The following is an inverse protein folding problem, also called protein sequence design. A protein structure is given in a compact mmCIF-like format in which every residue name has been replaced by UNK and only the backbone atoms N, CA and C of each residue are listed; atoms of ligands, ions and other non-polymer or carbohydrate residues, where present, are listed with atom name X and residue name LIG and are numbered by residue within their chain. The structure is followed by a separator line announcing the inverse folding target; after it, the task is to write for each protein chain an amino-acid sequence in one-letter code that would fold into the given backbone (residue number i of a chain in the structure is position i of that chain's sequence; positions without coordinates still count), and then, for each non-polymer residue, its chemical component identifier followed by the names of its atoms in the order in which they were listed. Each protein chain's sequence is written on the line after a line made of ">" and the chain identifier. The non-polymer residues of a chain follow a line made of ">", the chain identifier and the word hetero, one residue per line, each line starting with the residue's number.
data_IF_090723252246
#
_entry.id   IF_090723252246
#
_cell.length_a   1.000
_cell.length_b   1.000
_cell.length_c   1.000
_cell.angle_alpha   90.00
_cell.angle_beta   90.00
_cell.angle_gamma   90.00
#
_symmetry.space_group_name_H-M   'P 1'
#
loop_
_entity.id
_entity.type
_entity.pdbx_description
1 polymer ?
#
# COMPACT_ATOMS: atom_id res chain seq x y z
N UNK A 1 -17.31 11.71 11.61
CA UNK A 1 -16.24 11.12 10.86
C UNK A 1 -16.08 11.33 9.32
N UNK A 2 -15.36 12.20 9.04
CA UNK A 2 -15.47 12.58 7.72
C UNK A 2 -17.10 13.30 7.03
N UNK A 3 -17.36 14.25 7.93
CA UNK A 3 -18.76 14.42 7.54
C UNK A 3 -20.20 13.51 7.78
N UNK A 4 -19.51 12.18 8.41
CA UNK A 4 -20.56 11.28 8.52
C UNK A 4 -20.79 11.12 10.10
N UNK A 5 -22.24 10.98 10.02
CA UNK A 5 -22.96 10.74 11.54
C UNK A 5 -23.06 9.34 11.84
N UNK A 6 -22.56 9.13 12.76
CA UNK A 6 -22.99 7.28 12.87
C UNK A 6 -23.92 7.21 14.43
N UNK A 7 -25.18 6.82 14.54
CA UNK A 7 -25.76 6.57 15.56
C UNK A 7 -25.32 6.04 16.37
N UNK A 8 -24.82 6.20 17.62
CA UNK A 8 -24.68 5.35 19.40
C UNK A 8 -25.45 4.96 19.70
N UNK A 9 -25.53 3.44 20.42
CA UNK A 9 -26.27 3.01 21.52
C UNK A 9 -25.38 2.96 22.58
N UNK A 10 -25.96 3.05 23.64
CA UNK A 10 -25.44 2.68 25.58
C UNK A 10 -25.62 1.79 26.28
N UNK A 11 -24.83 1.20 26.44
CA UNK A 11 -25.34 -0.40 27.61
C UNK A 11 -24.74 -0.23 28.47
N UNK A 12 -25.05 0.11 29.90
CA UNK A 12 -24.27 -0.07 30.80
C UNK A 12 -24.60 -1.53 31.55
N UNK A 13 -24.22 -2.37 31.18
CA UNK A 13 -24.26 -3.92 31.83
C UNK A 13 -23.61 -4.90 31.82
N UNK A 14 -22.44 -5.03 32.77
CA UNK A 14 -20.77 -5.41 33.20
C UNK A 14 -21.43 -6.75 33.15
N UNK A 15 -19.99 -7.30 31.82
CA UNK A 15 -20.14 -8.50 31.43
C UNK A 15 -21.14 -8.86 30.46
N UNK A 16 -21.74 -8.60 29.72
CA UNK A 16 -22.57 -8.13 28.83
C UNK A 16 -21.64 -8.03 26.97
N UNK A 17 -21.83 -8.72 26.11
CA UNK A 17 -21.07 -8.67 25.06
C UNK A 17 -21.17 -7.45 24.70
N UNK A 18 -22.53 -6.32 24.53
CA UNK A 18 -22.93 -4.99 24.45
C UNK A 18 -22.40 -3.95 24.79
N UNK A 19 -22.08 -4.31 26.45
CA UNK A 19 -21.30 -3.48 27.55
C UNK A 19 -20.53 -2.15 26.98
N UNK A 20 -20.97 -1.25 27.45
CA UNK A 20 -20.51 0.40 26.94
C UNK A 20 -21.08 1.10 25.85
N UNK A 21 -20.41 1.56 24.78
CA UNK A 21 -20.51 2.36 23.53
C UNK A 21 -20.73 1.53 22.24
N UNK A 22 -21.90 1.05 21.87
CA UNK A 22 -22.12 0.62 20.53
C UNK A 22 -22.23 1.68 19.77
N UNK A 23 -21.06 1.44 18.30
CA UNK A 23 -21.55 2.06 16.89
C UNK A 23 -22.42 1.12 16.12
N UNK A 24 -23.44 2.27 15.88
CA UNK A 24 -24.46 1.38 14.99
C UNK A 24 -24.32 1.87 13.24
N UNK A 25 -23.46 0.96 12.60
CA UNK A 25 -22.64 0.77 11.15
C UNK A 25 -24.03 0.82 10.63
N UNK A 26 -24.62 1.63 9.16
CA UNK A 26 -25.03 0.79 8.13
C UNK A 26 -23.77 0.02 7.10
N UNK A 27 -23.76 -1.28 6.55
CA UNK A 27 -22.78 -1.65 6.00
C UNK A 27 -22.20 -1.25 4.85
N UNK A 28 -23.10 -0.30 4.03
CA UNK A 28 -22.93 0.23 3.15
C UNK A 28 -21.76 1.43 3.57
N UNK A 29 -20.99 1.75 4.45
CA UNK A 29 -20.67 2.92 5.14
C UNK A 29 -19.70 2.19 5.90
N UNK A 30 -19.30 1.05 6.40
CA UNK A 30 -18.84 0.09 6.94
C UNK A 30 -17.61 0.24 7.33
N UNK A 31 -16.66 0.96 5.84
CA UNK A 31 -15.29 1.18 4.95
C UNK A 31 -15.38 2.71 5.53
N UNK A 32 -15.66 3.43 5.80
CA UNK A 32 -15.40 4.74 6.06
C UNK A 32 -16.17 5.47 7.75
N UNK A 33 -15.55 3.76 8.41
CA UNK A 33 -15.33 3.89 9.73
C UNK A 33 -14.02 4.22 10.32
N UNK A 34 -13.54 5.33 10.49
CA UNK A 34 -12.09 5.64 11.16
C UNK A 34 -12.14 5.06 12.27
N UNK A 35 -10.98 3.88 12.13
CA UNK A 35 -10.17 3.05 13.28
C UNK A 35 -9.12 4.61 14.18
N UNK A 36 -9.13 5.14 13.75
CA UNK A 36 -8.18 6.05 14.41
C UNK A 36 -8.95 7.14 15.55
N UNK A 37 -10.28 7.10 15.17
CA UNK A 37 -11.12 7.98 15.93
C UNK A 37 -11.95 6.81 16.66
N UNK A 38 -12.38 5.44 16.45
CA UNK A 38 -12.40 4.72 17.16
C UNK A 38 -11.56 4.41 18.48
N UNK A 39 -10.44 4.65 17.92
CA UNK A 39 -9.49 4.54 19.23
C UNK A 39 -9.47 5.38 20.19
N UNK A 40 -9.44 6.88 20.20
CA UNK A 40 -10.00 7.39 21.24
C UNK A 40 -11.61 7.12 21.93
N UNK A 41 -12.69 6.62 21.51
CA UNK A 41 -13.83 6.24 22.31
C UNK A 41 -14.78 7.19 22.09
N UNK A 42 -15.21 7.51 23.52
CA UNK A 42 -16.55 8.56 23.16
C UNK A 42 -15.49 9.45 24.66
N UNK A 43 -16.04 10.97 24.41
CA UNK A 43 -15.09 11.85 25.78
C UNK A 43 -15.60 11.36 27.12
N UNK A 44 -16.82 10.96 27.60
CA UNK A 44 -17.14 10.35 28.79
C UNK A 44 -16.42 9.03 29.44
N UNK A 45 -15.95 8.26 28.82
CA UNK A 45 -15.48 7.32 28.73
C UNK A 45 -13.68 7.04 28.25
N UNK A 46 -13.27 8.30 28.01
CA UNK A 46 -11.78 8.39 27.61
C UNK A 46 -10.69 8.79 28.92
N UNK A 47 -11.25 9.08 29.74
CA UNK A 47 -10.54 9.57 31.18
C UNK A 47 -9.98 7.75 31.43
N UNK A 48 -11.60 6.72 31.83
CA UNK A 48 -11.55 5.61 32.08
C UNK A 48 -10.38 4.67 31.27
N UNK A 49 -10.11 4.74 29.80
CA UNK A 49 -9.52 4.28 29.16
C UNK A 49 -8.23 4.31 29.40
N UNK A 50 -7.73 5.28 28.98
CA UNK A 50 -6.30 5.76 29.78
C UNK A 50 -5.83 5.10 30.83
N UNK A 51 -6.55 5.53 32.15
CA UNK A 51 -5.96 5.08 33.29
C UNK A 51 -5.99 3.47 32.91
N UNK A 52 -7.09 2.69 32.39
CA UNK A 52 -6.66 1.21 32.41
C UNK A 52 -5.86 0.93 31.50
N UNK A 53 -4.89 1.87 30.49
CA UNK A 53 -4.48 1.34 29.62
C UNK A 53 -3.18 2.20 30.47
N UNK A 54 -2.79 2.89 31.46
CA UNK A 54 -1.77 3.16 32.09
C UNK A 54 -1.54 2.40 33.41
N UNK A 55 -2.72 1.50 33.97
CA UNK A 55 -2.52 0.28 35.17
C UNK A 55 -2.21 -0.66 34.56
N UNK A 56 -2.23 -0.82 33.10
CA UNK A 56 -1.87 -2.59 32.57
C UNK A 56 -0.15 -1.75 32.36
N UNK A 57 0.24 -1.34 32.72
CA UNK A 57 1.83 -0.51 32.06
C UNK A 57 2.73 -1.56 33.09
N UNK A 58 4.07 -1.99 32.68
CA UNK A 58 5.20 -2.53 33.56
C UNK A 58 5.31 -2.14 34.78
N UNK A 59 5.67 -2.37 35.86
CA UNK A 59 5.68 -2.10 37.01
C UNK A 59 6.46 -0.59 37.31
N UNK A 60 7.86 -0.87 37.00
CA UNK A 60 8.96 0.12 36.90
C UNK A 60 8.40 1.24 35.69
N UNK A 61 7.47 0.77 34.83
CA UNK A 61 6.45 2.30 34.39
C UNK A 61 5.91 3.11 35.22
N UNK A 62 4.69 2.44 35.84
CA UNK A 62 4.02 2.55 35.98
C UNK A 62 4.28 3.58 37.47
N UNK A 63 5.24 3.34 38.42
CA UNK A 63 5.94 4.13 39.28
C UNK A 63 6.64 5.42 38.88
N UNK A 64 6.46 5.52 37.78
CA UNK A 64 6.72 7.15 37.31
C UNK A 64 5.66 8.00 36.68
N UNK A 65 4.13 7.03 36.57
CA UNK A 65 3.12 8.04 36.42
C UNK A 65 2.18 7.80 37.62
N UNK A 66 2.55 7.57 39.23
CA UNK A 66 1.77 8.03 40.19
C UNK A 66 1.81 9.46 40.58
N UNK A 67 0.46 10.10 40.85
CA UNK A 67 -0.92 9.42 40.83
C UNK A 67 -1.45 9.47 39.50
N UNK A 68 -1.81 8.16 39.41
CA UNK A 68 -2.38 7.50 37.51
C UNK A 68 -3.22 8.46 36.72
N UNK A 69 -4.39 8.79 37.89
CA UNK A 69 -5.51 9.81 37.39
C UNK A 69 -4.72 11.15 36.99
N UNK A 70 -3.80 11.77 37.89
CA UNK A 70 -3.83 13.39 37.56
C UNK A 70 -2.58 13.40 36.42
N UNK A 71 -1.77 11.81 35.61
CA UNK A 71 -1.40 11.52 34.77
C UNK A 71 -2.21 11.67 33.63
N UNK A 72 -3.17 10.79 33.59
CA UNK A 72 -4.11 10.55 32.77
C UNK A 72 -4.90 11.84 32.26
N UNK A 73 -5.29 12.54 33.23
CA UNK A 73 -6.02 13.59 33.08
C UNK A 73 -5.03 15.00 32.33
N UNK A 74 -3.70 15.13 32.63
CA UNK A 74 -2.59 15.73 31.97
C UNK A 74 -2.27 15.04 30.45
N UNK A 75 -2.21 13.75 30.07
CA UNK A 75 -2.44 13.53 29.17
C UNK A 75 -3.84 13.26 28.06
N UNK A 76 -4.78 13.34 28.54
CA UNK A 76 -5.95 13.98 27.88
C UNK A 76 -5.95 15.47 27.43
N UNK A 77 -5.19 16.39 28.35
CA UNK A 77 -5.16 17.78 27.88
C UNK A 77 -3.87 17.83 27.04
N UNK A 78 -3.06 17.35 27.22
CA UNK A 78 -1.82 16.93 26.04
C UNK A 78 -2.39 16.86 24.70
N UNK A 79 -3.34 16.06 24.78
CA UNK A 79 -3.64 15.09 23.45
C UNK A 79 -5.35 15.50 23.03
N UNK A 80 -5.55 16.68 23.43
CA UNK A 80 -6.82 17.47 22.76
C UNK A 80 -7.16 17.48 21.65
N UNK A 81 -6.16 17.68 20.78
CA UNK A 81 -6.85 17.35 19.41
C UNK A 81 -7.01 16.46 18.81
N UNK A 82 -6.85 14.87 19.17
CA UNK A 82 -7.51 14.00 19.33
C UNK A 82 -7.00 13.31 17.48
N UNK A 83 -6.32 13.54 17.35
CA UNK A 83 -5.51 13.50 16.14
C UNK A 83 -4.62 11.39 16.27
N UNK A 84 -5.24 11.16 15.10
CA UNK A 84 -4.37 9.38 15.28
C UNK A 84 -4.51 8.73 16.12
N UNK A 85 -4.17 7.66 16.22
CA UNK A 85 -4.56 6.66 16.72
C UNK A 85 -4.02 6.77 18.50
N UNK A 86 -4.86 7.04 19.30
CA UNK A 86 -4.70 6.97 20.70
C UNK A 86 -3.70 6.27 21.45
N UNK A 87 -3.00 5.23 20.78
CA UNK A 87 -1.86 4.29 21.70
C UNK A 87 -1.02 4.70 20.93
N UNK A 88 -0.46 5.38 19.84
CA UNK A 88 0.77 5.78 19.27
C UNK A 88 1.03 7.02 19.70
N UNK A 89 -0.08 7.94 20.00
CA UNK A 89 0.02 9.12 21.00
C UNK A 89 0.52 9.06 22.00
N UNK A 90 0.06 8.36 22.67
CA UNK A 90 0.20 7.90 24.18
C UNK A 90 1.53 7.25 24.47
N UNK A 91 2.10 6.57 23.85
CA UNK A 91 3.53 6.23 23.73
C UNK A 91 4.62 6.81 23.32
N UNK A 92 4.37 8.05 22.97
CA UNK A 92 4.97 9.25 22.41
C UNK A 92 5.45 10.03 23.27
N UNK A 93 3.64 10.60 24.28
CA UNK A 93 3.70 11.01 25.48
C UNK A 93 4.77 11.20 26.35
N UNK A 94 4.42 9.04 26.86
CA UNK A 94 5.16 8.90 27.87
C UNK A 94 7.13 8.70 27.41
N UNK A 95 7.06 8.22 26.38
CA UNK A 95 8.30 8.20 26.56
C UNK A 95 9.47 9.57 26.48
N UNK A 96 8.70 10.77 25.87
CA UNK A 96 8.98 12.11 25.91
C UNK A 96 9.24 12.49 27.84
N UNK A 97 8.43 11.34 28.22
CA UNK A 97 8.49 11.96 30.05
C UNK A 97 9.25 10.87 30.73
N UNK A 98 10.11 9.51 29.61
CA UNK A 98 11.01 8.93 30.17
C UNK A 98 11.06 7.91 30.46
N UNK A 99 9.53 7.39 30.22
CA UNK A 99 9.13 5.72 30.33
C UNK A 99 9.67 4.94 28.79
N UNK A 100 10.72 3.89 29.06
CA UNK A 100 11.14 3.00 28.49
C UNK A 100 10.15 2.08 27.95
N UNK A 101 9.59 2.26 26.92
CA UNK A 101 8.42 1.57 26.70
C UNK A 101 8.04 1.04 24.97
N UNK A 102 8.02 -0.19 24.89
CA UNK A 102 8.12 -0.68 23.31
C UNK A 102 6.54 -0.79 22.89
N UNK A 103 6.29 -0.96 21.63
CA UNK A 103 4.77 -0.58 20.94
C UNK A 103 4.04 -1.49 21.04
N UNK A 104 4.30 -2.25 22.06
CA UNK A 104 3.63 -3.59 22.52
C UNK A 104 3.10 -3.68 24.07
N UNK A 105 3.89 -2.98 24.79
CA UNK A 105 3.80 -2.46 26.11
C UNK A 105 2.19 -1.91 26.62
N UNK A 106 1.70 -1.15 25.84
CA UNK A 106 0.26 -0.73 25.53
C UNK A 106 -0.54 -1.67 24.24
N UNK A 107 -1.78 -2.18 24.63
CA UNK A 107 -2.09 -3.15 23.60
C UNK A 107 -4.16 -3.35 24.60
N UNK A 108 -5.01 -2.20 23.70
CA UNK A 108 -5.93 -2.70 23.69
C UNK A 108 -6.81 -3.95 24.03
N UNK A 109 -6.18 -5.21 23.60
CA UNK A 109 -6.63 -6.33 24.06
C UNK A 109 -7.15 -6.89 25.76
N UNK A 110 -6.41 -6.00 26.42
CA UNK A 110 -6.34 -6.18 27.89
C UNK A 110 -7.17 -5.02 28.61
N UNK A 111 -8.03 -4.15 28.10
CA UNK A 111 -8.85 -3.77 28.05
C UNK A 111 -10.11 -4.66 28.43
N UNK A 112 -10.89 -3.79 29.62
CA UNK A 112 -12.54 -4.39 29.86
C UNK A 112 -13.55 -3.78 28.60
N UNK A 113 -14.38 -4.65 28.58
CA UNK A 113 -15.19 -4.46 26.87
C UNK A 113 -15.67 -2.82 27.10
N UNK A 114 -16.31 -2.17 28.24
CA UNK A 114 -16.56 -0.74 28.05
C UNK A 114 -15.85 0.45 27.43
N UNK A 115 -14.60 -0.27 27.49
CA UNK A 115 -13.04 0.70 27.28
C UNK A 115 -12.91 0.87 25.56
N UNK A 116 -13.85 0.15 25.00
CA UNK A 116 -13.17 -0.32 23.62
C UNK A 116 -14.86 -0.50 22.96
N UNK A 117 -14.86 0.98 21.75
CA UNK A 117 -16.40 0.41 20.89
C UNK A 117 -16.66 -0.91 20.55
N UNK A 118 -18.29 -1.35 21.17
CA UNK A 118 -18.96 -2.26 20.19
C UNK A 118 -19.33 -1.80 18.73
N UNK A 119 -18.94 -2.47 17.92
CA UNK A 119 -19.11 -1.90 16.35
C UNK A 119 -20.71 -3.11 16.26
N UNK A 120 -21.83 -2.17 15.86
CA UNK A 120 -22.98 -3.16 15.43
C UNK A 120 -23.34 -3.09 13.58
N UNK A 121 -23.12 -3.73 12.70
CA UNK A 121 -22.98 -3.54 11.26
C UNK A 121 -24.21 -3.75 10.88
N UNK A 122 -25.63 -2.93 10.66
CA UNK A 122 -26.91 -3.35 10.00
C UNK A 122 -26.87 -3.36 8.22
N UNK A 123 -27.99 -4.51 8.42
CA UNK A 123 -28.39 -4.12 7.14
C UNK A 123 -29.57 -3.68 6.84
N UNK A 124 -30.16 -3.66 5.13
CA UNK A 124 -30.80 -2.80 4.68
C UNK A 124 -32.00 -2.83 5.06
N UNK A 125 -32.81 -3.53 5.60
CA UNK A 125 -33.34 -3.97 6.97
C UNK A 125 -33.74 -3.52 8.11
N UNK A 126 -32.17 -3.12 8.89
CA UNK A 126 -31.75 -2.83 9.80
C UNK A 126 -31.58 -4.10 10.92
N UNK A 127 -31.76 -5.02 9.68
CA UNK A 127 -31.10 -6.69 10.41
C UNK A 127 -29.63 -6.24 10.93
N UNK A 128 -29.33 -7.35 12.04
CA UNK A 128 -27.65 -7.20 12.84
C UNK A 128 -26.94 -8.21 11.48
N UNK A 129 -26.07 -7.86 10.99
CA UNK A 129 -25.62 -8.62 9.83
C UNK A 129 -24.14 -9.49 11.07
N UNK A 130 -23.55 -8.28 11.23
CA UNK A 130 -22.46 -8.63 12.67
C UNK A 130 -22.07 -7.41 12.89
N UNK A 131 -21.43 -8.64 14.84
CA UNK A 131 -21.59 -7.29 15.54
C UNK A 131 -20.16 -7.62 16.29
N UNK A 132 -19.05 -6.78 16.66
CA UNK A 132 -17.88 -7.40 17.44
C UNK A 132 -17.45 -5.94 17.78
N UNK A 133 -15.94 -6.34 18.12
CA UNK A 133 -15.27 -4.77 18.72
C UNK A 133 -13.60 -5.23 17.84
N UNK A 134 -13.66 -5.65 17.02
CA UNK A 134 -12.55 -5.36 15.84
C UNK A 134 -13.13 -5.07 14.29
N UNK A 135 -13.16 -3.88 14.25
CA UNK A 135 -13.30 -3.37 12.95
C UNK A 135 -12.82 -4.35 11.40
N UNK A 136 -11.55 -4.64 11.44
CA UNK A 136 -10.41 -5.30 10.72
C UNK A 136 -11.37 -6.82 10.09
N UNK A 137 -12.23 -7.75 11.42
CA UNK A 137 -12.84 -8.32 11.57
C UNK A 137 -13.68 -8.66 10.87
N UNK A 138 -14.33 -7.32 10.88
CA UNK A 138 -15.89 -7.26 11.12
C UNK A 138 -15.81 -6.84 8.87
N UNK A 139 -15.12 -6.18 8.85
CA UNK A 139 -14.73 -5.92 7.54
C UNK A 139 -14.66 -7.66 6.62
N UNK A 140 -13.86 -7.78 6.88
CA UNK A 140 -12.99 -9.43 6.44
C UNK A 140 -14.08 -10.14 6.59
N UNK A 141 -15.07 -10.58 7.61
CA UNK A 141 -15.96 -11.44 8.09
C UNK A 141 -17.20 -10.96 6.71
N UNK A 142 -17.18 -10.00 6.63
CA UNK A 142 -18.60 -9.47 5.95
C UNK A 142 -18.30 -9.52 4.24
N UNK A 143 -16.71 -9.35 3.93
CA UNK A 143 -16.62 -9.42 2.83
C UNK A 143 -16.52 -11.15 2.16
N UNK A 144 -16.05 -11.55 2.92
CA UNK A 144 -15.87 -13.67 2.31
C UNK A 144 -17.49 -14.28 2.98
N UNK A 145 -18.60 -13.60 3.70
CA UNK A 145 -19.69 -13.54 3.57
C UNK A 145 -20.34 -13.58 2.31
N UNK A 146 -19.96 -12.06 1.95
CA UNK A 146 -21.07 -11.69 0.65
C UNK A 146 -20.33 -12.25 -0.88
N UNK A 147 -19.03 -13.21 -1.11
CA UNK A 147 -18.76 -13.77 -2.07
C UNK A 147 -18.86 -12.79 -3.54
N UNK A 148 -19.21 -11.92 -3.27
CA UNK A 148 -19.14 -10.56 -4.19
C UNK A 148 -18.99 -9.54 -4.12
N UNK A 149 -18.12 -8.94 -4.47
CA UNK A 149 -17.45 -7.39 -4.43
C UNK A 149 -18.74 -6.71 -4.56
N UNK A 150 -19.12 -5.84 -3.12
CA UNK A 150 -20.09 -5.01 -2.87
C UNK A 150 -20.37 -4.07 -4.10
N UNK A 151 -21.04 -4.80 -5.28
CA UNK A 151 -21.25 -3.76 -6.10
C UNK A 151 -21.64 -2.58 -6.02
N UNK A 152 -20.87 -1.40 -5.99
CA UNK A 152 -21.87 -0.15 -5.84
C UNK A 152 -22.76 -0.11 -6.86
N UNK A 153 -24.01 0.41 -6.22
CA UNK A 153 -25.29 0.64 -7.02
C UNK A 153 -25.20 1.25 -7.80
N UNK A 154 -25.33 0.97 -9.24
CA UNK A 154 -25.59 2.01 -10.58
C UNK A 154 -25.80 3.12 -10.44
N UNK A 155 -25.24 4.06 -10.77
CA UNK A 155 -25.88 5.56 -10.32
C UNK A 155 -25.39 6.16 -11.92
N UNK A 156 -27.30 6.00 -12.01
CA UNK A 156 -27.40 6.13 -13.47
C UNK A 156 -26.95 7.43 -14.38
N UNK A 157 -25.75 7.35 -15.11
CA UNK A 157 -25.71 8.31 -16.00
C UNK A 157 -23.80 8.52 -15.64
N UNK A 158 -23.49 8.00 -14.68
CA UNK A 158 -22.06 8.38 -14.36
C UNK A 158 -21.46 7.36 -14.83
N UNK A 159 -21.17 6.42 -14.61
CA UNK A 159 -20.17 5.18 -15.16
C UNK A 159 -20.21 5.11 -16.76
N UNK A 160 -19.13 5.10 -17.05
CA UNK A 160 -18.89 5.37 -18.94
C UNK A 160 -18.11 3.55 -19.41
N UNK A 161 -18.35 3.35 -20.33
CA UNK A 161 -17.23 2.00 -21.08
C UNK A 161 -16.55 2.58 -22.64
N UNK A 162 -15.54 2.01 -22.47
CA UNK A 162 -14.93 2.24 -23.44
C UNK A 162 -14.34 3.63 -24.22
N UNK A 163 -13.86 4.57 -22.75
CA UNK A 163 -13.42 5.79 -22.81
C UNK A 163 -12.80 5.81 -24.17
N UNK A 164 -12.81 7.14 -24.89
CA UNK A 164 -11.07 7.52 -25.72
C UNK A 164 -10.63 8.61 -26.20
N UNK A 165 -11.53 8.97 -24.57
CA UNK A 165 -10.62 11.06 -24.28
C UNK A 165 -11.53 10.81 -22.72
N UNK A 166 -11.35 11.83 -21.82
CA UNK A 166 -11.77 12.10 -20.88
C UNK A 166 -13.02 11.90 -20.76
N UNK A 167 -13.88 11.86 -19.88
CA UNK A 167 -15.66 11.35 -19.95
C UNK A 167 -15.86 12.96 -19.92
N UNK A 168 -17.19 13.63 -20.55
CA UNK A 168 -17.93 14.61 -20.97
C UNK A 168 -17.82 15.39 -19.61
N UNK A 169 -17.83 14.88 -18.35
CA UNK A 169 -18.06 15.96 -16.96
C UNK A 169 -16.65 15.37 -16.14
N UNK A 170 -16.46 16.23 -15.36
CA UNK A 170 -15.44 15.56 -14.30
C UNK A 170 -15.57 14.36 -13.38
N UNK A 171 -14.74 13.89 -12.75
CA UNK A 171 -15.09 12.83 -11.79
C UNK A 171 -15.02 13.45 -10.80
N UNK A 172 -16.26 13.54 -9.90
CA UNK A 172 -16.28 14.25 -8.67
C UNK A 172 -15.64 13.15 -7.51
N UNK A 173 -14.35 13.19 -6.58
CA UNK A 173 -13.56 12.40 -6.01
C UNK A 173 -15.19 11.43 -5.40
N UNK A 174 -15.93 11.55 -5.23
CA UNK A 174 -17.52 10.70 -4.29
C UNK A 174 -18.22 11.44 -4.56
N UNK A 175 -19.41 10.12 -4.92
CA UNK A 175 -21.15 10.21 -5.06
C UNK A 175 -21.66 9.88 -4.01
N UNK A 176 -22.85 10.68 -3.23
CA UNK A 176 -23.44 10.05 -2.12
C UNK A 176 -24.46 9.62 -3.04
N UNK A 177 -25.30 8.58 -3.10
CA UNK A 177 -26.38 7.68 -3.27
C UNK A 177 -27.68 7.62 -2.29
N UNK A 178 -28.95 7.35 -2.57
CA UNK A 178 -29.62 6.98 -2.14
C UNK A 178 -29.82 5.40 -2.16
N UNK A 179 -29.70 4.33 -1.56
CA UNK A 179 -30.20 3.22 -1.95
C UNK A 179 -30.83 2.14 -0.98
N UNK A 180 -32.30 2.36 -1.36
CA UNK A 180 -33.24 1.95 -0.63
C UNK A 180 -33.36 2.51 0.63
N UNK A 181 -33.22 3.79 0.66
CA UNK A 181 -33.78 4.50 1.49
C UNK A 181 -32.34 4.37 2.42
N UNK A 182 -31.19 4.20 2.39
CA UNK A 182 -30.16 4.64 2.98
C UNK A 182 -28.99 5.06 1.91
N UNK A 183 -28.13 6.25 2.55
CA UNK A 183 -27.36 6.88 1.79
C UNK A 183 -26.13 6.19 2.33
N UNK A 184 -25.52 5.31 1.08
CA UNK A 184 -24.07 5.61 0.68
C UNK A 184 -23.15 6.16 -0.16
N UNK A 185 -22.03 5.78 -0.05
CA UNK A 185 -21.17 6.60 -0.80
C UNK A 185 -20.37 5.92 -1.82
N UNK A 186 -20.00 6.28 -2.96
CA UNK A 186 -19.42 5.62 -3.95
C UNK A 186 -18.26 6.82 -4.75
N UNK A 187 -17.04 5.75 -4.98
CA UNK A 187 -16.02 6.41 -5.42
C UNK A 187 -15.69 6.26 -6.92
N UNK A 188 -16.17 7.43 -7.23
CA UNK A 188 -15.57 7.04 -9.26
C UNK A 188 -14.16 7.40 -9.61
N UNK A 189 -14.05 5.95 -10.58
CA UNK A 189 -12.28 6.15 -10.86
C UNK A 189 -12.50 5.53 -12.50
N UNK A 190 -11.36 5.99 -12.86
CA UNK A 190 -10.78 5.02 -14.07
C UNK A 190 -10.21 4.33 -14.21
N UNK A 191 -10.67 2.73 -14.85
CA UNK A 191 -9.85 1.90 -15.17
C UNK A 191 -9.77 1.44 -16.10
N UNK A 192 -8.52 0.61 -16.11
CA UNK A 192 -8.05 -0.19 -17.60
C UNK A 192 -8.52 -1.83 -17.40
N UNK A 193 -9.23 -1.78 -18.19
CA UNK A 193 -10.03 -3.42 -18.33
C UNK A 193 -10.08 -3.83 -19.86
N UNK A 194 -9.52 -5.52 -19.83
CA UNK A 194 -10.17 -6.00 -20.99
C UNK A 194 -9.27 -4.73 -22.21
N UNK A 195 -8.63 -4.27 -22.20
CA UNK A 195 -8.04 -2.98 -23.25
C UNK A 195 -8.88 -2.32 -23.25
N UNK A 196 -10.09 -1.55 -22.75
CA UNK A 196 -10.28 -0.38 -22.54
C UNK A 196 -10.74 0.16 -21.55
N UNK A 197 -10.88 1.63 -21.28
CA UNK A 197 -10.76 2.58 -20.36
C UNK A 197 -12.63 2.89 -20.20
N UNK A 198 -12.76 1.83 -18.59
CA UNK A 198 -13.75 2.89 -18.38
C UNK A 198 -13.98 3.49 -16.96
N UNK A 199 -14.84 4.52 -16.74
CA UNK A 199 -15.59 4.75 -15.43
C UNK A 199 -16.61 4.21 -14.99
N UNK A 200 -15.44 3.54 -13.70
CA UNK A 200 -16.56 2.72 -12.60
C UNK A 200 -16.77 3.09 -11.41
N UNK A 201 -17.67 3.00 -10.58
CA UNK A 201 -17.96 3.07 -9.27
C UNK A 201 -17.38 2.39 -8.42
N UNK A 202 -16.49 2.50 -7.33
CA UNK A 202 -16.29 1.72 -6.35
C UNK A 202 -16.95 1.81 -4.80
N UNK A 203 -17.07 0.81 -4.10
CA UNK A 203 -17.97 0.86 -2.91
C UNK A 203 -16.80 1.63 -1.80
N UNK A 204 -15.42 1.26 -2.07
CA UNK A 204 -14.30 2.33 -0.59
C UNK A 204 -13.52 3.02 -1.58
N UNK A 205 -13.25 4.28 -1.30
CA UNK A 205 -11.95 5.06 -1.18
C UNK A 205 -10.79 4.48 -1.57
N UNK A 206 -10.61 3.42 -0.91
CA UNK A 206 -9.09 2.63 -1.86
C UNK A 206 -9.41 2.39 -2.46
N UNK A 207 -10.18 1.28 -3.16
CA UNK A 207 -10.09 0.79 -4.28
C UNK A 207 -10.14 1.74 -5.50
N UNK A 208 -11.09 2.61 -5.50
CA UNK A 208 -10.86 3.59 -6.33
C UNK A 208 -9.51 3.84 -6.46
N UNK A 209 -8.93 4.85 -5.28
CA UNK A 209 -7.46 5.12 -5.37
C UNK A 209 -6.31 4.46 -5.82
N UNK A 210 -6.77 3.21 -5.71
CA UNK A 210 -5.34 2.02 -6.36
C UNK A 210 -5.86 2.09 -7.92
N UNK A 211 -7.11 1.91 -8.59
CA UNK A 211 -7.54 2.19 -9.68
C UNK A 211 -7.02 3.21 -10.61
N UNK A 212 -7.53 4.22 -9.92
CA UNK A 212 -7.49 5.50 -10.50
C UNK A 212 -6.54 5.48 -11.55
N UNK A 213 -5.39 5.59 -11.07
CA UNK A 213 -4.24 5.72 -11.43
C UNK A 213 -3.54 5.11 -12.83
N UNK A 214 -3.94 3.98 -12.68
CA UNK A 214 -4.03 2.85 -14.29
C UNK A 214 -5.02 3.35 -15.00
N UNK A 215 -6.10 3.48 -14.79
CA UNK A 215 -7.17 4.30 -15.96
C UNK A 215 -6.56 5.74 -16.30
N UNK A 216 -5.58 6.19 -15.68
CA UNK A 216 -5.62 7.47 -15.82
C UNK A 216 -3.95 7.51 -16.89
N UNK A 217 -3.49 6.18 -16.47
CA UNK A 217 -2.08 5.65 -17.24
C UNK A 217 -2.59 5.46 -18.84
N UNK A 218 -3.48 4.76 -18.79
CA UNK A 218 -4.16 4.28 -19.82
C UNK A 218 -4.74 5.25 -21.02
N UNK A 219 -5.69 6.51 -20.55
CA UNK A 219 -5.94 7.34 -20.92
C UNK A 219 -5.02 8.36 -21.55
N UNK A 220 -4.04 8.67 -20.77
CA UNK A 220 -2.38 9.61 -21.39
C UNK A 220 -2.11 8.73 -22.61
N UNK A 221 -1.93 7.47 -22.28
CA UNK A 221 -1.45 6.43 -23.31
C UNK A 221 -2.45 6.91 -24.18
N UNK A 222 -3.31 6.50 -24.71
CA UNK A 222 -4.72 6.66 -25.64
C UNK A 222 -4.23 8.01 -26.07
N UNK A 223 -4.41 9.11 -25.22
CA UNK A 223 -4.52 10.50 -25.95
C UNK A 223 -3.26 10.66 -26.67
N UNK A 224 -2.34 9.77 -26.39
CA UNK A 224 -0.65 10.21 -26.94
C UNK A 224 0.02 9.29 -27.81
N UNK A 225 -1.27 8.19 -28.35
CA UNK A 225 -0.85 7.05 -28.82
C UNK A 225 0.30 6.97 -29.93
N UNK A 226 0.58 7.94 -30.73
CA UNK A 226 1.21 8.17 -31.75
C UNK A 226 2.79 8.24 -31.36
N UNK A 227 2.96 9.15 -30.43
CA UNK A 227 3.91 9.46 -29.49
C UNK A 227 4.71 7.96 -28.81
N UNK A 228 3.84 7.18 -28.28
CA UNK A 228 3.89 6.04 -27.23
C UNK A 228 4.30 4.92 -28.23
N UNK A 229 3.52 4.56 -29.49
CA UNK A 229 3.91 4.31 -30.16
C UNK A 229 5.24 3.76 -31.01
N UNK A 230 5.60 5.05 -31.24
CA UNK A 230 7.02 5.00 -32.03
C UNK A 230 8.09 5.51 -30.80
N UNK A 231 8.00 5.83 -29.64
CA UNK A 231 8.99 5.42 -28.51
C UNK A 231 9.04 3.75 -28.26
N UNK A 232 7.74 3.30 -28.11
CA UNK A 232 7.81 1.89 -28.01
C UNK A 232 8.38 1.42 -29.10
N UNK A 233 8.21 1.46 -30.45
CA UNK A 233 8.79 1.03 -31.64
C UNK A 233 10.26 0.96 -31.62
N UNK A 234 10.76 1.52 -31.08
CA UNK A 234 12.32 1.97 -30.89
C UNK A 234 12.84 0.72 -30.04
N UNK A 235 12.23 0.57 -29.15
CA UNK A 235 12.93 -0.32 -27.59
C UNK A 235 12.18 -1.78 -28.52
N UNK A 236 11.31 -2.05 -28.88
CA UNK A 236 11.42 -3.62 -29.38
C UNK A 236 12.15 -3.76 -31.09
N UNK A 237 12.72 -2.81 -31.61
CA UNK A 237 13.70 -2.20 -32.62
C UNK A 237 15.21 -2.79 -32.36
N UNK A 238 15.53 -2.86 -30.93
CA UNK A 238 16.52 -2.94 -30.83
C UNK A 238 16.92 -4.34 -30.33
N UNK A 239 17.59 -4.80 -31.13
CA UNK A 239 17.83 -6.72 -31.60
C UNK A 239 18.72 -6.87 -29.91
N UNK A 240 19.30 -6.57 -29.68
CA UNK A 240 20.05 -6.72 -28.48
C UNK A 240 19.17 -6.75 -27.15
N UNK A 241 18.15 -5.93 -27.03
CA UNK A 241 17.32 -6.15 -25.97
C UNK A 241 15.42 -6.77 -25.84
N UNK A 242 15.61 -7.46 -27.10
CA UNK A 242 14.71 -7.96 -27.73
C UNK A 242 14.83 -9.25 -27.49
N UNK A 243 16.31 -9.93 -27.52
CA UNK A 243 17.11 -10.93 -27.29
C UNK A 243 17.09 -11.37 -26.00
N UNK A 244 17.64 -10.56 -25.52
CA UNK A 244 17.96 -10.87 -23.83
C UNK A 244 16.58 -10.79 -22.90
N UNK A 245 15.16 -9.86 -23.83
CA UNK A 245 13.95 -9.81 -22.96
C UNK A 245 13.19 -11.36 -23.36
N UNK A 246 13.54 -11.71 -24.67
CA UNK A 246 12.61 -12.97 -25.43
C UNK A 246 12.47 -14.08 -23.91
N UNK A 247 13.42 -14.65 -22.85
CA UNK A 247 13.13 -15.40 -21.79
C UNK A 247 11.89 -14.85 -20.85
N UNK A 248 11.40 -13.79 -20.51
CA UNK A 248 10.18 -12.83 -20.20
C UNK A 248 9.36 -12.60 -20.79
N UNK A 249 9.13 -12.22 -21.85
CA UNK A 249 8.12 -12.40 -23.03
C UNK A 249 8.44 -12.06 -24.78
N UNK A 250 7.22 -11.37 -24.93
CA UNK A 250 7.10 -11.51 -26.69
C UNK A 250 7.47 -9.65 -26.84
N UNK A 251 7.88 -9.68 -28.20
CA UNK A 251 8.51 -8.24 -28.12
C UNK A 251 7.25 -7.22 -28.13
N UNK A 252 5.98 -7.39 -28.48
CA UNK A 252 4.67 -6.84 -28.09
C UNK A 252 4.63 -6.50 -26.93
N UNK A 253 4.99 -7.45 -25.84
CA UNK A 253 5.27 -7.24 -24.52
C UNK A 253 5.62 -6.56 -23.83
N UNK A 254 7.09 -6.49 -24.17
CA UNK A 254 8.08 -5.36 -24.40
C UNK A 254 7.46 -4.01 -24.20
N UNK A 255 7.03 -3.53 -25.51
CA UNK A 255 6.32 -2.52 -26.17
C UNK A 255 5.16 -1.60 -25.27
N UNK A 256 4.24 -2.67 -24.89
CA UNK A 256 3.39 -2.50 -24.14
C UNK A 256 3.71 -1.91 -22.63
N UNK A 257 4.54 -2.61 -22.20
CA UNK A 257 4.76 -2.30 -20.81
C UNK A 257 5.97 -1.49 -20.40
N UNK A 258 6.82 -1.46 -21.54
CA UNK A 258 7.77 0.39 -21.91
C UNK A 258 7.00 1.09 -22.00
N UNK A 259 5.97 0.98 -22.99
CA UNK A 259 4.90 2.50 -23.10
C UNK A 259 3.81 3.18 -22.07
N UNK A 260 3.77 1.59 -21.04
CA UNK A 260 2.82 1.88 -19.70
C UNK A 260 3.68 2.25 -18.56
N UNK A 261 5.06 2.22 -18.13
CA UNK A 261 6.03 2.46 -17.75
C UNK A 261 6.55 4.20 -18.12
N UNK A 262 6.65 4.19 -19.02
CA UNK A 262 6.99 5.71 -20.10
C UNK A 262 6.09 6.74 -19.71
N UNK A 263 4.87 6.38 -19.58
CA UNK A 263 3.72 6.85 -19.63
C UNK A 263 3.47 7.33 -17.88
N UNK A 264 3.27 6.16 -17.27
CA UNK A 264 3.20 6.13 -15.47
C UNK A 264 4.68 7.72 -15.26
N UNK A 265 5.59 7.77 -15.83
CA UNK A 265 6.95 8.06 -15.52
C UNK A 265 6.74 9.73 -15.78
N UNK A 266 5.89 9.85 -17.27
CA UNK A 266 5.07 11.59 -17.69
C UNK A 266 4.43 12.03 -16.94
N UNK A 267 3.32 11.19 -16.53
CA UNK A 267 1.84 11.67 -16.40
C UNK A 267 1.18 11.30 -15.46
N UNK A 268 1.66 10.66 -14.25
CA UNK A 268 1.04 10.04 -13.37
C UNK A 268 2.04 10.01 -11.93
N UNK A 269 3.34 9.39 -12.45
CA UNK A 269 4.14 8.99 -11.01
C UNK A 269 4.38 10.44 -10.55
N UNK A 270 4.63 10.97 -8.89
CA UNK A 270 4.56 11.92 -8.22
C UNK A 270 3.82 13.64 -8.68
N UNK A 271 3.02 13.33 -9.21
CA UNK A 271 1.97 14.19 -9.71
C UNK A 271 0.69 14.22 -8.86
N UNK A 272 -0.36 14.55 -8.73
CA UNK A 272 -1.28 14.84 -7.98
C UNK A 272 -2.54 14.18 -8.51
N UNK A 273 -3.71 13.66 -8.49
CA UNK A 273 -4.42 12.45 -9.61
C UNK A 273 -5.02 13.59 -9.98
N UNK A 274 -5.65 13.09 -11.02
CA UNK A 274 -6.75 14.19 -12.17
C UNK A 274 -8.09 13.37 -12.11
N UNK A 275 -8.93 14.77 -11.76
CA UNK A 275 -10.21 14.68 -11.56
C UNK A 275 -11.21 15.57 -12.55
N UNK A 276 -10.91 16.50 -13.20
CA UNK A 276 -11.00 17.53 -14.22
C UNK A 276 -10.72 17.68 -15.49
N UNK A 277 -11.16 17.99 -16.43
CA UNK A 277 -10.53 17.87 -17.78
C UNK A 277 -10.09 18.65 -18.49
N UNK A 278 -9.93 19.61 -17.41
CA UNK A 278 -9.07 20.98 -17.63
C UNK A 278 -7.73 20.66 -17.07
N UNK A 279 -7.42 19.81 -16.27
CA UNK A 279 -6.18 19.36 -15.88
C UNK A 279 -5.46 18.41 -16.31
N UNK A 280 -6.53 17.63 -17.21
CA UNK A 280 -6.00 16.94 -18.04
C UNK A 280 -5.11 17.00 -18.97
N UNK A 281 -6.09 18.08 -19.87
CA UNK A 281 -5.58 18.88 -21.11
C UNK A 281 -4.22 19.46 -20.81
N UNK A 282 -4.28 20.32 -19.70
CA UNK A 282 -3.16 21.01 -19.07
C UNK A 282 -1.89 20.29 -19.14
N UNK A 283 -2.16 18.96 -18.53
CA UNK A 283 -0.67 18.18 -18.22
C UNK A 283 -0.28 17.39 -19.64
N UNK A 284 -1.32 16.84 -20.37
CA UNK A 284 -1.10 16.59 -21.86
C UNK A 284 -0.32 17.51 -22.70
N UNK A 285 -0.64 18.69 -22.67
CA UNK A 285 -0.40 19.80 -23.24
C UNK A 285 1.50 20.23 -22.91
N UNK A 286 1.60 20.42 -21.65
CA UNK A 286 2.67 20.12 -21.01
C UNK A 286 3.29 19.83 -21.20
N UNK A 287 3.28 18.28 -21.06
CA UNK A 287 4.25 16.62 -20.94
C UNK A 287 3.90 15.99 -22.50
N UNK A 288 3.13 16.08 -23.70
CA UNK A 288 3.72 15.26 -24.47
C UNK A 288 5.08 15.72 -25.26
N UNK A 289 5.42 16.60 -25.17
CA UNK A 289 6.65 16.57 -25.85
C UNK A 289 8.14 16.08 -25.48
N UNK A 290 7.59 15.55 -23.69
CA UNK A 290 8.63 14.99 -23.42
C UNK A 290 8.81 13.27 -23.38
N UNK A 291 7.94 12.74 -23.67
CA UNK A 291 7.74 11.47 -24.25
C UNK A 291 8.58 10.81 -25.16
N UNK A 292 9.17 11.19 -26.41
CA UNK A 292 10.05 10.80 -27.08
C UNK A 292 11.91 11.15 -26.31
N UNK A 293 11.41 12.08 -25.63
CA UNK A 293 13.00 12.47 -25.27
C UNK A 293 13.34 12.06 -24.28
N UNK A 294 12.38 11.20 -22.89
CA UNK A 294 12.03 10.73 -21.92
C UNK A 294 12.27 9.02 -22.54
N UNK A 295 11.60 8.64 -23.43
CA UNK A 295 11.75 7.34 -24.00
C UNK A 295 12.79 6.67 -24.25
N UNK A 296 13.71 7.54 -24.82
CA UNK A 296 15.16 7.81 -25.38
C UNK A 296 16.13 7.30 -23.88
N UNK A 297 15.67 8.41 -22.84
CA UNK A 297 16.36 8.22 -22.26
C UNK A 297 15.95 6.50 -21.13
N UNK A 298 14.88 6.37 -21.32
CA UNK A 298 14.51 5.23 -20.20
C UNK A 298 14.70 3.49 -21.29
N UNK A 299 14.68 3.84 -22.45
CA UNK A 299 14.77 2.93 -23.50
C UNK A 299 16.42 2.48 -22.99
N UNK A 300 17.23 3.36 -22.96
CA UNK A 300 18.81 3.52 -22.35
C UNK A 300 18.85 2.64 -20.85
N UNK A 301 18.43 3.05 -19.67
CA UNK A 301 18.05 2.32 -18.86
C UNK A 301 17.60 0.99 -18.90
N UNK A 302 16.24 0.61 -19.25
CA UNK A 302 15.90 -0.89 -19.57
C UNK A 302 16.58 -1.76 -20.50
N UNK A 303 17.52 -1.39 -21.52
CA UNK A 303 18.57 -2.21 -21.85
C UNK A 303 19.76 -2.59 -20.98
N UNK A 304 20.23 -1.44 -20.04
CA UNK A 304 20.99 -1.72 -18.96
C UNK A 304 20.57 -2.47 -18.25
N UNK A 305 19.49 -2.80 -17.73
CA UNK A 305 18.77 -3.82 -16.42
C UNK A 305 19.08 -5.31 -17.22
N UNK A 306 18.55 -4.97 -18.74
CA UNK A 306 18.02 -6.80 -19.38
C UNK A 306 19.75 -7.29 -19.43
N UNK A 307 20.69 -6.25 -20.04
CA UNK A 307 22.29 -6.59 -20.27
C UNK A 307 23.23 -7.35 -19.11
N UNK A 308 22.71 -6.45 -18.06
CA UNK A 308 23.13 -6.59 -16.31
C UNK A 308 22.37 -8.30 -15.97
N UNK A 309 21.33 -8.56 -16.25
CA UNK A 309 20.61 -9.56 -15.79
C UNK A 309 21.23 -11.00 -16.90
N UNK A 310 21.29 -10.65 -18.09
CA UNK A 310 21.90 -11.77 -18.93
C UNK A 310 23.61 -12.02 -18.36
N UNK A 311 23.89 -10.98 -18.30
CA UNK A 311 25.42 -11.23 -17.78
C UNK A 311 25.46 -11.55 -16.34
N UNK A 312 24.21 -11.66 -15.04
CA UNK A 312 24.23 -12.34 -14.08
C UNK A 312 23.63 -13.78 -14.54
N UNK A 313 22.94 -13.85 -15.38
CA UNK A 313 22.62 -15.52 -16.06
C UNK A 313 23.90 -16.52 -16.13
N UNK A 314 24.77 -15.54 -16.95
CA UNK A 314 25.24 -16.08 -17.46
C UNK A 314 26.31 -17.02 -16.41
N UNK A 315 26.99 -15.77 -15.73
CA UNK A 315 27.76 -16.24 -14.52
C UNK A 315 27.46 -17.65 -13.40
N UNK A 316 25.71 -17.25 -13.19
CA UNK A 316 25.20 -18.35 -12.82
C UNK A 316 25.51 -19.77 -13.46
N UNK A 317 25.34 -19.70 -14.71
CA UNK A 317 25.55 -21.03 -15.24
C UNK A 317 26.39 -21.82 -14.67
N UNK A 318 27.98 -21.28 -14.31
CA UNK A 318 29.29 -21.65 -14.18
C UNK A 318 29.06 -22.55 -12.36
N UNK A 319 28.39 -21.95 -11.06
CA UNK A 319 28.57 -22.20 -10.34
C UNK A 319 27.23 -23.70 -9.49
N UNK A 320 28.04 -24.56 -10.06
CA UNK A 320 27.28 -25.73 -10.26
C UNK A 320 28.23 -26.54 -9.19
N UNK A 321 28.92 -25.95 -8.23
CA UNK A 321 30.00 -26.97 -6.99
C UNK A 321 29.05 -26.92 -5.46
N UNK A 322 28.62 -27.84 -4.62
CA UNK A 322 28.19 -28.17 -3.41
C UNK A 322 28.68 -26.30 -2.26
N UNK A 323 29.43 -26.51 -3.14
CA UNK A 323 30.61 -25.06 -1.44
C UNK A 323 29.54 -24.41 -1.98
N UNK A 324 28.82 -24.04 -3.95
CA UNK A 324 28.87 -22.60 -3.78
C UNK A 324 27.23 -22.56 -3.43
N UNK A 325 26.03 -23.73 -2.99
CA UNK A 325 24.98 -23.86 -2.92
C UNK A 325 24.44 -23.01 -2.01
N UNK A 326 24.95 -22.54 -0.92
CA UNK A 326 24.21 -21.58 0.52
C UNK A 326 23.77 -19.91 -0.19
N UNK A 327 25.45 -19.41 -1.30
CA UNK A 327 25.39 -18.09 -2.09
C UNK A 327 24.25 -18.03 -3.17
N UNK A 328 24.36 -19.25 -3.81
CA UNK A 328 23.14 -19.50 -4.89
C UNK A 328 21.73 -19.59 -4.33
N UNK A 329 21.61 -20.06 -3.23
CA UNK A 329 19.96 -20.09 -2.84
C UNK A 329 20.02 -18.65 -2.25
N UNK A 330 21.27 -18.05 -1.81
CA UNK A 330 21.01 -16.52 -1.53
C UNK A 330 20.79 -15.47 -2.55
N UNK A 331 21.20 -15.56 -3.57
CA UNK A 331 21.13 -15.16 -5.01
C UNK A 331 20.02 -15.06 -5.76
N UNK A 332 19.48 -16.48 -5.63
CA UNK A 332 17.86 -17.06 -6.24
C UNK A 332 16.85 -15.67 -5.59
N UNK A 333 16.91 -15.78 -4.31
CA UNK A 333 16.35 -15.08 -3.53
C UNK A 333 16.51 -14.08 -3.50
N UNK A 334 17.37 -13.55 -3.88
CA UNK A 334 17.52 -11.63 -4.37
C UNK A 334 16.74 -11.42 -5.81
N UNK A 335 17.15 -12.37 -6.54
CA UNK A 335 16.29 -11.94 -7.76
C UNK A 335 14.89 -12.40 -7.60
N UNK A 336 14.41 -13.34 -7.38
CA UNK A 336 13.18 -13.38 -6.87
C UNK A 336 12.46 -11.84 -5.99
N UNK A 337 13.29 -11.42 -5.34
CA UNK A 337 12.92 -10.42 -4.69
C UNK A 337 13.14 -8.76 -5.10
N UNK A 338 13.54 -8.61 -6.71
CA UNK A 338 13.84 -7.94 -7.47
C UNK A 338 13.08 -8.11 -8.64
N UNK A 339 12.34 -9.34 -8.46
CA UNK A 339 11.09 -9.54 -9.37
C UNK A 339 11.28 -8.82 -10.77
N UNK A 340 12.55 -9.92 -11.35
CA UNK A 340 13.26 -9.68 -12.50
C UNK A 340 12.25 -10.14 -13.66
N UNK A 341 11.58 -11.25 -13.51
CA UNK A 341 10.77 -11.59 -14.51
C UNK A 341 9.42 -10.61 -14.94
N UNK A 342 8.72 -10.35 -13.86
CA UNK A 342 7.56 -9.07 -14.03
C UNK A 342 7.93 -7.79 -14.30
N UNK A 343 9.49 -7.08 -13.60
CA UNK A 343 10.21 -5.62 -13.64
C UNK A 343 9.39 -4.89 -14.22
N UNK A 344 8.77 -5.08 -15.35
CA UNK A 344 8.64 -3.68 -16.35
C UNK A 344 7.18 -3.16 -15.60
N UNK A 345 6.00 -4.29 -15.69
CA UNK A 345 5.06 -4.57 -14.79
C UNK A 345 4.18 -4.12 -13.53
N UNK A 346 5.65 -4.57 -12.31
CA UNK A 346 5.18 -4.66 -11.53
C UNK A 346 6.54 -3.74 -10.49
N UNK A 347 7.31 -2.91 -11.03
CA UNK A 347 8.33 -2.32 -10.04
C UNK A 347 7.87 -0.63 -10.96
N UNK A 348 7.97 0.47 -9.73
CA UNK A 348 7.30 1.16 -9.80
C UNK A 348 9.09 1.86 -10.58
N UNK A 349 8.43 2.92 -11.48
CA UNK A 349 9.63 3.68 -12.80
C UNK A 349 10.73 4.15 -11.46
N UNK A 350 10.31 5.05 -10.96
CA UNK A 350 11.52 5.53 -9.84
C UNK A 350 12.73 4.57 -9.34
N UNK A 351 12.14 3.57 -9.11
CA UNK A 351 13.25 2.63 -8.64
C UNK A 351 14.10 1.58 -10.24
N UNK A 352 13.76 2.51 -11.52
CA UNK A 352 14.67 1.59 -12.49
C UNK A 352 15.99 1.72 -12.69
N UNK A 353 16.07 2.77 -12.66
CA UNK A 353 17.09 3.83 -12.25
C UNK A 353 18.73 3.19 -11.63
N UNK A 354 17.60 2.61 -10.31
CA UNK A 354 19.02 1.87 -9.58
C UNK A 354 19.13 0.23 -9.72
N UNK A 355 18.03 -0.57 -10.56
CA UNK A 355 18.65 -1.60 -10.74
C UNK A 355 20.09 -2.08 -11.53
N UNK A 356 20.42 -1.22 -12.57
CA UNK A 356 21.57 -1.87 -12.93
C UNK A 356 22.56 -1.73 -12.04
N UNK A 357 22.66 -1.02 -10.71
CA UNK A 357 23.48 -0.80 -9.93
C UNK A 357 23.30 -2.38 -9.29
N UNK A 358 22.08 -2.50 -8.65
CA UNK A 358 21.51 -4.16 -7.98
C UNK A 358 22.18 -4.81 -8.69
N UNK A 359 22.30 -5.11 -10.10
CA UNK A 359 22.87 -6.49 -11.07
C UNK A 359 23.92 -6.22 -11.27
N UNK A 360 24.80 -5.17 -11.27
CA UNK A 360 26.36 -4.92 -11.14
C UNK A 360 27.03 -5.60 -9.69
N UNK A 361 26.30 -5.21 -8.72
CA UNK A 361 26.64 -5.92 -7.34
C UNK A 361 26.75 -7.31 -7.26
N UNK A 362 25.58 -8.07 -8.08
CA UNK A 362 25.60 -9.40 -8.01
C UNK A 362 26.75 -9.97 -9.17
N UNK A 363 26.86 -9.44 -10.02
CA UNK A 363 28.18 -9.40 -10.81
C UNK A 363 29.25 -9.73 -10.58
N UNK A 364 29.38 -8.29 -9.71
CA UNK A 364 30.71 -8.46 -8.50
C UNK A 364 31.08 -9.25 -7.46
N UNK A 365 29.58 -9.42 -7.03
CA UNK A 365 29.55 -10.81 -6.07
C UNK A 365 30.09 -12.14 -6.62
N UNK A 366 29.30 -12.47 -7.95
CA UNK A 366 29.38 -13.56 -8.38
C UNK A 366 31.25 -13.74 -8.73
N UNK A 367 32.09 -12.56 -9.35
CA UNK A 367 33.53 -12.52 -9.76
C UNK A 367 34.30 -13.22 -8.27
N UNK A 368 33.50 -12.47 -6.81
CA UNK A 368 34.36 -12.59 -6.19
C UNK A 368 34.23 -13.74 -5.54
N UNK A 369 33.23 -14.36 -5.47
CA UNK A 369 32.58 -15.86 -4.42
C UNK A 369 33.51 -16.82 -5.05
N UNK A 370 34.38 -17.47 -5.44
CA UNK A 370 35.28 -18.61 -5.38
C UNK A 370 36.48 -18.55 -5.03
N UNK A 371 36.77 -17.10 -4.41
CA UNK A 371 37.85 -16.29 -3.45
C UNK A 371 37.21 -16.23 -2.22
N UNK A 372 35.89 -15.53 -2.17
CA UNK A 372 35.53 -15.42 -0.42
C UNK A 372 34.27 -15.96 -0.35
N UNK A 373 34.07 -17.02 -0.21
CA UNK A 373 32.80 -18.29 0.35
C UNK A 373 32.45 -17.72 1.56
N UNK A 374 33.78 -17.65 2.44
CA UNK A 374 33.51 -17.45 4.03
C UNK A 374 32.76 -16.25 4.38
N UNK A 375 33.14 -15.08 3.85
CA UNK A 375 33.04 -13.69 3.57
C UNK A 375 31.67 -13.10 3.13
N UNK A 376 30.95 -14.26 2.03
CA UNK A 376 29.93 -14.32 1.29
C UNK A 376 29.23 -15.06 2.26
N UNK A 377 29.14 -16.07 2.96
CA UNK A 377 28.38 -16.71 3.93
C UNK A 377 27.78 -15.95 4.71
N UNK A 378 28.54 -15.06 5.85
CA UNK A 378 28.53 -14.19 6.51
C UNK A 378 27.60 -12.81 5.90
N UNK A 379 27.64 -12.13 5.35
CA UNK A 379 27.15 -11.12 4.41
C UNK A 379 25.73 -11.66 4.23
N UNK A 380 25.44 -13.20 3.47
CA UNK A 380 24.13 -13.90 2.93
C UNK A 380 23.54 -14.14 4.44
N UNK A 381 23.88 -14.39 5.66
CA UNK A 381 23.61 -14.94 6.78
C UNK A 381 22.60 -13.48 7.34
N UNK A 382 23.29 -12.11 7.43
CA UNK A 382 23.13 -10.99 7.96
C UNK A 382 21.96 -10.43 7.19
N UNK A 383 21.63 -10.88 5.46
CA UNK A 383 20.72 -10.51 4.70
C UNK A 383 19.59 -11.17 4.92
N UNK A 384 19.61 -12.22 5.23
CA UNK A 384 18.45 -13.11 5.34
C UNK A 384 17.76 -13.01 6.54
N UNK A 385 19.00 -12.43 7.93
CA UNK A 385 18.27 -11.58 8.97
C UNK A 385 17.74 -10.74 8.59
N UNK A 386 17.80 -9.89 8.03
CA UNK A 386 17.14 -8.62 7.99
C UNK A 386 16.07 -8.54 6.99
N UNK A 387 15.83 -9.42 6.23
CA UNK A 387 14.80 -9.66 5.44
C UNK A 387 13.49 -10.46 5.83
N UNK A 388 13.90 -11.49 7.02
CA UNK A 388 13.11 -11.80 8.03
C UNK A 388 12.18 -11.22 8.97
N UNK A 389 13.23 -9.97 9.33
CA UNK A 389 12.79 -9.21 9.90
C UNK A 389 11.71 -7.95 9.29
N UNK A 390 11.88 -7.75 8.00
CA UNK A 390 10.97 -7.09 7.28
C UNK A 390 9.76 -8.03 6.60
N UNK A 391 9.63 -8.94 6.46
CA UNK A 391 8.82 -10.12 5.55
C UNK A 391 7.95 -10.32 7.22
N UNK A 392 8.32 -10.77 8.83
CA UNK A 392 7.44 -10.48 9.67
C UNK A 392 6.95 -8.89 9.97
N UNK A 393 7.14 -8.25 9.68
CA UNK A 393 6.64 -7.07 9.83
C UNK A 393 5.52 -6.80 8.72
N UNK A 394 6.17 -6.68 7.22
CA UNK A 394 5.02 -6.57 6.65
C UNK A 394 3.19 -7.50 6.64
N UNK A 395 3.67 -8.64 6.92
CA UNK A 395 2.90 -9.61 8.02
C UNK A 395 1.95 -9.35 8.72
N UNK A 396 2.15 -9.07 9.76
CA UNK A 396 1.89 -7.90 11.12
C UNK A 396 0.93 -6.64 10.15
N UNK A 397 1.54 -6.32 9.59
CA UNK A 397 1.16 -4.67 8.68
C UNK A 397 -0.11 -5.55 7.81
N UNK A 398 -0.09 -6.52 7.09
CA UNK A 398 -1.20 -7.29 6.11
C UNK A 398 -1.91 -7.40 6.47
N UNK A 399 -2.28 -7.81 7.52
CA UNK A 399 -3.32 -8.78 8.50
C UNK A 399 -3.91 -7.75 9.48
N UNK A 400 -3.33 -6.39 9.48
CA UNK A 400 -3.87 -5.30 9.99
C UNK A 400 -4.90 -4.21 8.81
N UNK A 401 -4.41 -4.49 7.31
CA UNK A 401 -4.99 -3.87 6.17
C UNK A 401 -3.96 -2.59 6.06
N UNK A 402 -2.94 -2.12 6.43
CA UNK A 402 -2.18 -1.08 7.11
C UNK A 402 -1.11 -1.24 5.86
N UNK A 403 -0.69 -0.08 4.79
CA UNK A 403 -0.22 -0.19 3.86
C UNK A 403 0.97 1.25 4.57
N UNK A 404 1.88 0.56 4.11
CA UNK A 404 3.14 1.47 5.19
C UNK A 404 3.98 1.90 3.88
N UNK A 405 4.24 3.17 3.63
CA UNK A 405 5.50 3.73 2.44
C UNK A 405 6.61 3.47 2.82
N UNK A 406 7.06 4.09 4.44
CA UNK A 406 8.34 3.19 5.11
C UNK A 406 8.45 1.91 4.82
N UNK A 407 7.81 0.89 5.20
CA UNK A 407 8.27 -0.18 5.04
C UNK A 407 8.67 -0.72 3.62
N UNK A 408 7.85 -0.21 2.80
CA UNK A 408 7.93 -0.20 0.82
C UNK A 408 9.52 0.66 0.96
N UNK A 409 9.88 1.52 1.41
CA UNK A 409 11.36 2.44 1.28
C UNK A 409 12.57 1.72 1.76
N UNK A 410 11.92 0.96 2.98
CA UNK A 410 12.90 -0.31 3.66
C UNK A 410 12.84 -1.41 2.74
N UNK A 411 12.18 -1.69 2.34
CA UNK A 411 12.95 -2.67 1.31
C UNK A 411 13.79 -2.47 0.15
N UNK A 412 13.81 -1.36 -0.01
CA UNK A 412 14.75 -0.92 -1.17
C UNK A 412 15.82 -0.72 -0.79
N UNK A 413 16.27 -0.06 1.04
CA UNK A 413 17.20 -0.07 1.46
C UNK A 413 18.03 -1.21 1.67
N UNK A 414 17.37 -2.40 2.04
CA UNK A 414 17.65 -3.76 1.80
C UNK A 414 18.50 -3.89 0.40
N UNK A 415 18.20 -3.43 -0.36
CA UNK A 415 19.00 -3.66 -1.69
C UNK A 415 20.18 -2.92 -1.61
N UNK A 416 19.88 -1.85 -1.20
CA UNK A 416 21.53 -0.83 -0.96
C UNK A 416 22.11 -0.94 -0.10
N UNK A 417 21.67 -1.62 0.92
CA UNK A 417 22.29 -2.36 1.81
C UNK A 417 23.47 -3.62 1.33
N UNK A 418 22.82 -4.55 0.58
CA UNK A 418 23.51 -5.60 -0.30
C UNK A 418 24.46 -5.04 -1.30
N UNK A 419 24.08 -3.90 -2.11
CA UNK A 419 25.45 -3.34 -3.07
C UNK A 419 26.65 -3.28 -2.29
N UNK A 420 26.54 -2.53 -0.64
CA UNK A 420 27.46 -2.16 -0.23
C UNK A 420 28.52 -3.24 0.52
N UNK A 421 27.20 -4.66 1.28
CA UNK A 421 28.08 -5.72 1.31
C UNK A 421 29.10 -6.78 0.30
N UNK A 422 28.56 -6.56 -0.92
CA UNK A 422 29.01 -7.36 -2.08
C UNK A 422 29.89 -6.72 -3.21
N UNK A 423 29.66 -5.45 -2.99
CA UNK A 423 30.15 -4.91 -4.72
C UNK A 423 31.19 -3.58 -3.66
#
# INVERSE_FOLDING_TARGET
>A
MGGIHFALDYRFEPGHAADGVTLLVPVGLLDEVDESRLSWLVPGLLPQKIEALLKNLPKPVRRLLVPVPDTAAALIQELADGQGMLIARLLTSLRRRGASLSDEDLAEADLSAHCRFNIRVLGEKQQVLAEGRDLLALRRGLREQSGQAIQAPAVAGLERTGLMDWPDTDIPESVVMAVKGMQSRAYPALVEAEGRIDLRLFATRREAEAAHPRGLNALFRLKCSAEFRQAAKRVGENKTLALQFAPYGKKADLESLFAAGLSDQIFVARQSLVYTQEVFEQRVAGRRPLILTEGERLAGIVTRIYSGMAAVQSRLASFKAPVFAKAMADIDRQLEQLQIADFLGVIPFERWQHYPRYLNALAVRLDKLPNNVVKDDLASAEMTRRWQEYDARRQQLMARDIDSTTLTDYRWLLEEYRVSLFA
#
